data_IF_974285198311
#
_entry.id   IF_974285198311
#
_cell.length_a   1.000
_cell.length_b   1.000
_cell.length_c   1.000
_cell.angle_alpha   90.00
_cell.angle_beta   90.00
_cell.angle_gamma   90.00
#
_symmetry.space_group_name_H-M   'P 1'
#
loop_
_entity.id
_entity.type
_entity.pdbx_description
1 polymer ?
#
# COMPACT_ATOMS: atom_id res chain seq x y z
N UNK A 1 -24.61 9.27 -2.84
CA UNK A 1 -23.47 8.57 -2.36
C UNK A 1 -22.51 9.93 -1.61
N UNK A 2 -22.60 11.36 -1.89
CA UNK A 2 -21.89 12.27 -0.92
C UNK A 2 -22.64 12.31 0.36
N UNK A 3 -23.82 12.27 0.67
CA UNK A 3 -23.78 11.87 1.83
C UNK A 3 -23.41 11.01 2.91
N UNK A 4 -23.45 9.43 2.15
CA UNK A 4 -22.33 8.36 2.90
C UNK A 4 -21.77 8.67 2.93
N UNK A 5 -20.52 9.30 2.26
CA UNK A 5 -18.84 9.14 1.94
C UNK A 5 -18.71 10.69 3.45
N UNK A 6 -19.50 11.83 3.48
CA UNK A 6 -19.08 12.37 4.59
C UNK A 6 -19.54 11.99 5.82
N UNK A 7 -20.25 11.40 6.32
CA UNK A 7 -20.90 10.80 7.17
C UNK A 7 -20.11 9.60 7.84
N UNK A 8 -19.28 8.49 7.16
CA UNK A 8 -18.34 7.85 6.97
C UNK A 8 -16.94 8.51 7.20
N UNK A 9 -17.17 9.73 6.94
CA UNK A 9 -15.29 10.80 6.75
C UNK A 9 -15.69 11.28 8.61
N UNK A 10 -16.80 11.77 9.00
CA UNK A 10 -17.03 12.06 9.90
C UNK A 10 -16.77 10.93 11.11
N UNK A 11 -17.39 10.03 10.96
CA UNK A 11 -17.28 8.85 11.80
C UNK A 11 -15.89 8.18 12.12
N UNK A 12 -14.77 8.28 10.62
CA UNK A 12 -13.39 8.20 10.92
C UNK A 12 -12.73 9.31 11.91
N UNK A 13 -12.79 10.54 11.37
CA UNK A 13 -11.93 11.31 12.89
C UNK A 13 -12.64 11.15 13.63
N UNK A 14 -14.08 11.20 14.57
CA UNK A 14 -14.03 10.69 15.36
C UNK A 14 -13.50 9.49 16.30
N UNK A 15 -13.91 8.69 15.77
CA UNK A 15 -12.97 7.20 15.86
C UNK A 15 -11.75 7.77 16.24
N UNK A 16 -11.25 8.25 15.61
CA UNK A 16 -9.53 8.74 15.79
C UNK A 16 -9.02 10.18 16.86
N UNK A 17 -10.34 10.46 17.48
CA UNK A 17 -9.60 11.42 18.14
C UNK A 17 -10.42 10.87 19.46
N UNK A 18 -10.97 9.69 19.40
CA UNK A 18 -11.41 8.78 20.59
C UNK A 18 -10.09 8.50 20.83
N UNK A 19 -9.58 7.50 19.91
CA UNK A 19 -8.19 6.78 20.08
C UNK A 19 -7.34 7.48 20.64
N UNK A 20 -7.01 8.74 20.12
CA UNK A 20 -6.21 9.61 20.52
C UNK A 20 -6.67 9.83 22.01
N UNK A 21 -7.35 10.12 22.47
CA UNK A 21 -7.98 11.07 23.92
C UNK A 21 -7.73 9.06 25.08
N UNK A 22 -8.00 8.28 24.27
CA UNK A 22 -7.78 7.23 25.24
C UNK A 22 -6.46 6.60 25.35
N UNK A 23 -5.79 6.84 24.46
CA UNK A 23 -3.96 6.62 24.98
C UNK A 23 -3.65 7.96 25.65
N UNK A 24 -4.25 9.02 26.12
CA UNK A 24 -3.19 9.91 26.48
C UNK A 24 -4.15 9.52 28.48
N UNK A 25 -5.35 9.37 28.62
CA UNK A 25 -5.32 8.58 29.61
C UNK A 25 -4.96 7.81 30.37
N UNK A 26 -4.47 6.75 29.25
CA UNK A 26 -4.31 5.30 29.64
C UNK A 26 -2.71 4.93 29.19
N UNK A 27 -1.80 6.14 28.97
CA UNK A 27 -0.70 6.10 28.78
C UNK A 27 0.36 4.59 28.82
N UNK A 28 -0.08 3.72 27.66
CA UNK A 28 0.72 2.04 28.02
C UNK A 28 1.76 2.51 26.93
N UNK A 29 2.88 2.09 27.12
CA UNK A 29 4.22 1.64 26.26
C UNK A 29 4.12 0.26 25.87
N UNK A 30 4.45 -0.22 24.50
CA UNK A 30 4.67 1.38 23.60
C UNK A 30 3.42 2.04 23.02
N UNK A 31 3.19 3.35 22.60
CA UNK A 31 2.16 4.22 22.31
C UNK A 31 1.57 3.42 21.49
N UNK A 32 0.32 2.48 21.51
CA UNK A 32 -0.44 1.65 20.31
C UNK A 32 -1.65 2.74 19.73
N UNK A 33 -1.12 4.12 19.55
CA UNK A 33 -2.61 4.87 19.57
C UNK A 33 -1.66 4.71 17.48
N UNK A 34 -0.54 5.77 17.17
CA UNK A 34 0.13 5.35 15.89
C UNK A 34 -0.35 3.90 15.21
N UNK A 35 -0.24 3.11 15.38
CA UNK A 35 -0.64 2.01 14.91
C UNK A 35 -2.19 2.18 14.49
N UNK A 36 -3.36 1.55 15.24
CA UNK A 36 -4.54 2.77 15.23
C UNK A 36 -5.07 3.66 14.24
N UNK A 37 -3.97 4.47 14.25
CA UNK A 37 -4.36 5.51 13.47
C UNK A 37 -3.75 5.23 11.98
N UNK A 38 -2.46 4.41 11.83
CA UNK A 38 -1.98 3.76 10.55
C UNK A 38 -2.94 3.25 9.75
N UNK A 39 -3.86 1.91 10.63
CA UNK A 39 -4.42 1.09 10.70
C UNK A 39 -6.09 2.04 9.73
N UNK A 40 -6.52 2.84 10.93
CA UNK A 40 -7.87 3.59 9.87
C UNK A 40 -7.66 4.27 9.31
N UNK A 41 -6.21 4.58 8.87
CA UNK A 41 -6.05 5.63 7.33
C UNK A 41 -6.17 4.74 6.40
N UNK A 42 -5.40 3.69 6.68
CA UNK A 42 -5.49 2.15 5.46
C UNK A 42 -6.97 1.78 5.20
N UNK A 43 -7.94 1.87 6.26
CA UNK A 43 -9.04 0.78 6.19
C UNK A 43 -9.81 2.65 5.03
N UNK A 44 -9.63 3.57 6.05
CA UNK A 44 -10.53 4.61 5.40
C UNK A 44 -9.96 4.57 3.68
N UNK A 45 -8.52 4.80 2.66
CA UNK A 45 -8.48 4.69 1.77
C UNK A 45 -8.70 3.58 0.96
N UNK A 46 -8.81 2.30 1.44
CA UNK A 46 -9.40 1.08 0.73
C UNK A 46 -10.77 0.87 0.54
N UNK A 47 -11.46 1.46 1.55
CA UNK A 47 -12.93 1.48 1.81
C UNK A 47 -14.11 2.29 0.93
N UNK A 48 -13.43 3.36 1.96
CA UNK A 48 -14.24 4.81 1.78
C UNK A 48 -13.98 5.53 0.48
N UNK A 49 -12.42 5.89 0.22
CA UNK A 49 -12.53 6.66 -0.79
C UNK A 49 -12.34 6.38 -2.31
N UNK A 50 -13.35 4.91 -2.16
CA UNK A 50 -13.56 4.35 -3.41
C UNK A 50 -14.34 4.84 -4.35
N UNK A 51 -15.26 5.16 -3.01
CA UNK A 51 -16.86 5.72 -3.56
C UNK A 51 -16.71 6.92 -3.94
N UNK A 52 -15.90 7.89 -3.99
CA UNK A 52 -15.87 9.22 -4.20
C UNK A 52 -15.23 9.61 -5.63
N UNK A 53 -13.65 9.03 -5.65
CA UNK A 53 -12.98 9.33 -6.39
C UNK A 53 -12.92 8.44 -7.53
N UNK A 54 -12.11 8.73 -8.96
CA UNK A 54 -12.38 8.34 -10.11
C UNK A 54 -11.16 6.65 -10.16
N UNK A 55 -11.57 5.96 -10.59
CA UNK A 55 -11.09 4.05 -10.83
C UNK A 55 -9.34 4.82 -10.71
N UNK A 56 -8.61 5.83 -11.53
CA UNK A 56 -7.65 5.87 -12.18
C UNK A 56 -7.06 7.05 -11.24
N UNK A 57 -7.52 7.97 -10.63
CA UNK A 57 -6.89 8.89 -9.56
C UNK A 57 -7.13 7.80 -8.34
N UNK A 58 -7.39 6.67 -8.01
CA UNK A 58 -7.90 6.05 -7.03
C UNK A 58 -6.33 5.17 -6.74
N UNK A 59 -6.33 4.37 -7.79
CA UNK A 59 -5.09 3.36 -8.09
C UNK A 59 -3.28 4.36 -7.76
N UNK A 60 -4.08 5.51 -8.17
CA UNK A 60 -2.25 5.85 -7.66
C UNK A 60 -2.43 6.96 -6.71
N UNK A 61 -3.73 7.58 -5.73
CA UNK A 61 -3.38 7.70 -4.52
C UNK A 61 -3.39 6.70 -3.16
N UNK A 62 -3.92 5.09 -3.76
CA UNK A 62 -4.22 4.13 -3.14
C UNK A 62 -2.47 3.68 -2.88
N UNK A 63 -1.65 3.76 -4.23
CA UNK A 63 0.14 3.58 -4.27
C UNK A 63 1.07 4.65 -3.68
N UNK A 64 0.47 5.75 -3.37
CA UNK A 64 1.48 6.93 -2.50
C UNK A 64 0.89 6.57 -1.11
N UNK A 65 -0.49 6.47 -1.11
CA UNK A 65 -0.94 6.13 0.53
C UNK A 65 -0.13 4.54 1.18
N UNK A 66 0.10 3.97 0.65
CA UNK A 66 0.34 2.51 1.11
C UNK A 66 1.92 2.46 1.62
N UNK A 67 2.75 3.68 0.87
CA UNK A 67 4.27 4.09 0.74
C UNK A 67 4.41 5.29 1.94
N UNK A 68 3.64 5.58 1.83
CA UNK A 68 3.45 6.80 3.03
C UNK A 68 2.88 6.19 4.60
N UNK A 69 2.30 5.14 4.55
CA UNK A 69 1.92 4.48 5.79
C UNK A 69 2.86 3.71 6.30
N UNK A 70 3.47 3.05 5.51
CA UNK A 70 4.37 2.19 5.27
C UNK A 70 5.43 2.42 6.22
N UNK A 71 6.13 4.05 5.81
CA UNK A 71 7.27 4.87 5.96
C UNK A 71 6.80 5.50 7.57
N UNK A 72 5.38 5.70 8.06
CA UNK A 72 5.22 5.92 8.99
C UNK A 72 5.47 5.18 10.23
N UNK A 73 4.90 3.73 9.46
CA UNK A 73 5.11 2.81 10.85
C UNK A 73 6.52 2.78 10.79
N UNK A 74 7.67 2.22 10.00
CA UNK A 74 8.30 2.38 9.92
C UNK A 74 8.89 3.29 11.08
N UNK A 75 9.21 4.79 11.13
CA UNK A 75 9.62 5.68 11.52
C UNK A 75 8.70 5.53 13.09
N UNK A 76 7.44 5.02 13.01
CA UNK A 76 7.25 4.72 14.67
C UNK A 76 7.91 3.74 15.27
N UNK A 77 8.44 2.42 14.40
CA UNK A 77 9.34 1.69 15.22
C UNK A 77 10.73 2.01 15.31
N UNK A 78 11.21 3.02 14.38
CA UNK A 78 12.40 3.49 15.00
C UNK A 78 12.35 4.43 16.34
N UNK A 79 11.12 5.07 15.89
CA UNK A 79 11.33 6.05 17.51
C UNK A 79 11.29 5.39 18.66
N UNK A 80 10.35 4.29 18.76
CA UNK A 80 10.01 3.00 19.84
C UNK A 80 11.27 2.07 20.42
N UNK A 81 12.14 1.85 19.26
CA UNK A 81 13.66 1.77 19.62
C UNK A 81 14.04 2.02 20.24
N UNK A 82 14.94 3.85 19.77
CA UNK A 82 14.98 4.43 20.63
C UNK A 82 14.72 5.00 21.87
N UNK A 83 13.68 5.21 21.91
CA UNK A 83 13.12 5.86 23.11
C UNK A 83 12.65 4.69 23.88
N UNK A 84 12.32 3.48 23.82
CA UNK A 84 11.56 2.53 24.87
C UNK A 84 12.78 1.03 24.63
N UNK A 85 13.78 1.19 24.31
CA UNK A 85 14.59 -0.33 23.91
C UNK A 85 14.34 -1.21 23.62
N UNK A 86 13.12 -1.09 22.71
CA UNK A 86 12.26 -1.96 21.92
C UNK A 86 12.94 -2.71 20.92
N UNK A 87 12.49 -4.17 20.56
CA UNK A 87 13.12 -5.13 19.21
C UNK A 87 12.58 -4.01 18.37
N UNK A 88 13.58 -3.25 17.23
CA UNK A 88 13.96 -2.90 16.13
C UNK A 88 13.26 -3.86 14.81
N UNK A 89 12.69 -3.10 13.69
CA UNK A 89 12.48 -3.63 12.54
C UNK A 89 11.13 -4.65 11.96
N UNK A 90 10.35 -4.98 13.27
CA UNK A 90 8.42 -5.24 13.02
C UNK A 90 8.14 -4.55 12.07
N UNK A 91 8.00 -3.29 11.92
CA UNK A 91 7.43 -2.34 10.99
C UNK A 91 8.30 -2.65 9.63
N UNK A 92 9.66 -2.32 9.44
CA UNK A 92 10.62 -2.44 8.17
C UNK A 92 10.71 -4.21 7.75
N UNK A 93 10.34 -5.11 8.78
CA UNK A 93 10.27 -6.45 7.70
C UNK A 93 8.86 -6.78 7.43
N UNK A 94 8.12 -6.58 8.15
CA UNK A 94 6.75 -7.10 7.85
C UNK A 94 5.81 -5.91 7.61
N UNK A 95 5.69 -5.08 7.90
CA UNK A 95 4.25 -4.10 7.99
C UNK A 95 4.43 -3.59 6.37
N UNK A 96 5.87 -3.16 6.45
CA UNK A 96 5.80 -2.03 4.87
C UNK A 96 5.94 -3.30 4.14
N UNK A 97 6.41 -4.15 3.91
CA UNK A 97 6.30 -4.88 2.65
C UNK A 97 4.90 -5.60 2.22
N UNK A 98 3.92 -5.82 3.08
CA UNK A 98 2.76 -6.24 3.33
C UNK A 98 1.92 -5.30 2.84
N UNK A 99 1.83 -4.62 3.49
CA UNK A 99 1.09 -3.03 3.04
C UNK A 99 0.87 -2.76 1.73
N UNK A 100 2.17 -2.93 0.92
CA UNK A 100 2.24 -2.40 0.00
C UNK A 100 2.34 -4.04 -0.84
N UNK A 101 2.55 -4.80 -0.63
CA UNK A 101 2.01 -6.01 -1.67
C UNK A 101 0.28 -6.02 -1.35
N UNK A 102 -0.27 -5.83 -0.53
CA UNK A 102 -2.03 -6.02 -0.51
C UNK A 102 -2.40 -4.60 -1.13
N UNK A 103 -1.49 -3.26 -1.86
CA UNK A 103 -1.82 -2.23 -2.50
C UNK A 103 -1.95 -2.94 -3.70
N UNK A 104 -1.01 -3.60 -3.98
CA UNK A 104 -0.82 -4.15 -5.49
C UNK A 104 -1.58 -5.11 -5.69
N UNK A 105 -2.09 -6.11 -5.08
CA UNK A 105 -3.22 -6.89 -5.13
C UNK A 105 -4.69 -6.44 -5.29
N UNK A 106 -4.61 -5.02 -4.71
CA UNK A 106 -6.28 -4.43 -4.88
C UNK A 106 -6.42 -3.78 -5.74
N UNK A 107 -5.06 -3.21 -6.46
CA UNK A 107 -4.88 -2.31 -7.22
C UNK A 107 -5.22 -3.18 -8.73
N UNK A 108 -4.46 -4.43 -8.66
CA UNK A 108 -4.99 -5.58 -9.61
C UNK A 108 -6.88 -6.03 -9.48
N UNK A 109 -7.04 -6.29 -8.66
CA UNK A 109 -8.35 -6.56 -8.75
C UNK A 109 -9.23 -5.10 -9.23
N UNK A 110 -9.24 -4.35 -8.69
CA UNK A 110 -9.90 -3.17 -9.38
C UNK A 110 -9.68 -2.95 -10.74
N UNK A 111 -8.65 -3.09 -11.33
CA UNK A 111 -8.27 -3.20 -12.64
C UNK A 111 -8.88 -4.19 -13.58
N UNK A 112 -9.21 -5.48 -12.60
CA UNK A 112 -9.60 -6.43 -13.59
C UNK A 112 -11.23 -6.25 -13.75
N UNK A 113 -11.93 -5.53 -12.76
CA UNK A 113 -13.30 -5.24 -12.59
C UNK A 113 -13.81 -3.84 -13.58
N UNK A 114 -13.20 -2.74 -13.82
CA UNK A 114 -13.09 -1.87 -14.19
C UNK A 114 -12.43 -1.70 -15.36
N UNK A 115 -11.33 -2.65 -16.15
CA UNK A 115 -10.92 -2.78 -17.42
C UNK A 115 -10.56 -1.33 -18.73
N UNK A 116 -10.56 -0.27 -18.20
CA UNK A 116 -10.55 0.47 -18.52
C UNK A 116 -9.17 1.46 -17.95
N UNK A 117 -8.51 0.97 -17.22
CA UNK A 117 -7.37 1.51 -16.73
C UNK A 117 -6.23 0.84 -16.46
N UNK A 118 -5.66 0.38 -17.30
CA UNK A 118 -4.59 -0.65 -17.71
C UNK A 118 -2.86 -0.09 -17.52
N UNK A 119 -3.05 1.01 -18.16
CA UNK A 119 -1.91 1.94 -18.37
C UNK A 119 -1.59 2.50 -17.19
N UNK A 120 -2.18 3.13 -16.28
CA UNK A 120 -2.36 3.73 -14.92
C UNK A 120 -1.95 2.57 -14.09
N UNK A 121 -2.50 1.52 -13.77
CA UNK A 121 -2.20 0.32 -13.17
C UNK A 121 -0.87 -0.24 -13.23
N UNK A 122 -0.28 0.07 -14.46
CA UNK A 122 0.89 -0.88 -14.89
C UNK A 122 1.93 0.23 -14.21
N UNK A 123 1.99 1.59 -14.51
CA UNK A 123 2.76 2.62 -14.04
C UNK A 123 2.56 2.55 -12.49
N UNK A 124 1.56 2.77 -11.79
CA UNK A 124 1.64 2.20 -10.46
C UNK A 124 2.02 1.13 -9.47
N UNK A 125 2.27 -0.24 -10.58
CA UNK A 125 2.90 -1.13 -10.22
C UNK A 125 4.05 -1.41 -10.49
N UNK A 126 4.62 -0.43 -12.07
CA UNK A 126 6.07 -0.49 -12.12
C UNK A 126 6.81 0.22 -11.14
N UNK A 127 6.43 1.34 -10.61
CA UNK A 127 6.94 2.71 -9.48
C UNK A 127 6.71 1.47 -8.36
N UNK A 128 5.83 1.14 -7.67
CA UNK A 128 6.11 -0.07 -6.61
C UNK A 128 7.07 -1.11 -6.92
N UNK A 129 7.34 -1.79 -8.21
CA UNK A 129 8.33 -2.29 -8.31
C UNK A 129 10.02 -2.12 -8.45
N UNK A 130 9.93 -0.91 -8.79
CA UNK A 130 11.36 -0.23 -8.81
C UNK A 130 11.47 0.37 -7.23
N UNK A 131 10.51 0.62 -6.48
CA UNK A 131 10.52 0.77 -4.79
C UNK A 131 11.05 -0.44 -4.30
N UNK A 132 10.44 -1.69 -4.53
CA UNK A 132 10.43 -3.07 -3.92
C UNK A 132 12.11 -3.43 -4.95
N UNK A 133 12.53 -3.03 -5.21
CA UNK A 133 14.22 -3.44 -5.62
C UNK A 133 14.80 -2.48 -4.74
N UNK A 134 14.92 -1.07 -4.57
CA UNK A 134 14.90 -0.34 -3.27
C UNK A 134 15.09 -0.85 -2.04
N UNK A 135 14.02 -1.02 -1.82
CA UNK A 135 13.78 -1.59 -0.57
C UNK A 135 14.37 -2.74 0.05
N UNK A 136 14.60 -3.69 -1.01
CA UNK A 136 15.22 -5.18 -0.97
C UNK A 136 17.09 -4.86 -0.55
N UNK A 137 17.48 -4.07 -1.72
CA UNK A 137 18.72 -3.51 -1.51
C UNK A 137 19.30 -3.33 -0.21
N UNK A 138 18.11 -2.23 0.61
CA UNK A 138 18.27 -1.04 1.49
C UNK A 138 18.53 -2.58 2.58
N UNK A 139 17.92 -3.31 2.91
CA UNK A 139 17.68 -4.69 3.54
C UNK A 139 18.86 -5.81 3.50
N UNK A 140 19.08 -5.52 2.84
CA UNK A 140 20.09 -6.33 2.31
C UNK A 140 21.76 -6.09 2.59
N UNK A 141 21.68 -4.52 2.50
CA UNK A 141 23.40 -3.92 2.94
C UNK A 141 22.92 -4.10 4.03
N UNK A 142 21.99 -3.15 4.65
CA UNK A 142 22.29 -2.07 6.09
C UNK A 142 21.25 -3.26 7.15
N UNK A 143 20.58 -4.18 7.10
CA UNK A 143 19.75 -5.00 7.93
C UNK A 143 20.22 -6.64 7.91
N UNK A 144 21.29 -6.79 7.45
CA UNK A 144 21.96 -8.06 7.48
C UNK A 144 21.23 -9.24 8.66
N UNK A 145 21.15 -8.63 9.75
CA UNK A 145 20.46 -9.42 10.73
C UNK A 145 18.82 -9.34 10.89
N UNK A 146 18.51 -9.28 9.96
CA UNK A 146 16.70 -9.26 9.93
C UNK A 146 16.23 -10.03 8.75
N UNK A 147 15.36 -10.79 8.84
CA UNK A 147 15.03 -11.75 8.33
C UNK A 147 14.91 -10.96 6.64
N UNK A 148 15.19 -11.46 5.10
CA UNK A 148 14.81 -10.80 4.11
C UNK A 148 14.09 -11.43 3.32
N UNK A 149 13.09 -12.45 3.62
CA UNK A 149 12.14 -13.57 2.89
C UNK A 149 10.48 -12.25 2.89
N UNK A 150 10.31 -11.46 3.79
CA UNK A 150 9.28 -10.40 3.32
C UNK A 150 9.64 -9.20 2.18
N UNK A 151 10.55 -8.96 2.26
CA UNK A 151 11.19 -8.04 1.21
C UNK A 151 11.25 -9.18 -0.16
N UNK A 152 11.69 -10.13 0.33
CA UNK A 152 11.83 -11.06 -1.45
C UNK A 152 10.72 -10.81 -1.95
N UNK A 153 9.68 -11.62 -0.99
CA UNK A 153 8.50 -11.53 -1.50
C UNK A 153 7.70 -10.61 -2.42
N UNK A 154 7.85 -9.74 -1.57
CA UNK A 154 7.24 -8.14 -1.79
C UNK A 154 7.93 -7.71 -3.31
N UNK A 155 9.54 -7.90 -3.74
CA UNK A 155 9.85 -7.98 -4.60
C UNK A 155 9.48 -8.70 -5.59
N UNK A 156 9.81 -10.09 -5.62
CA UNK A 156 9.25 -10.82 -6.28
C UNK A 156 7.17 -10.97 -7.03
N UNK A 157 6.50 -10.23 -6.21
CA UNK A 157 5.26 -10.65 -6.80
C UNK A 157 5.15 -8.97 -6.85
N UNK A 158 5.75 -8.08 -6.95
CA UNK A 158 5.52 -6.78 -7.81
C UNK A 158 6.10 -6.92 -9.22
N UNK A 159 7.54 -7.84 -9.41
CA UNK A 159 8.11 -8.02 -10.73
C UNK A 159 7.30 -8.99 -11.45
N UNK A 160 6.76 -9.98 -10.81
CA UNK A 160 5.62 -10.63 -11.53
C UNK A 160 4.40 -10.19 -11.61
N UNK A 161 3.81 -9.09 -11.07
CA UNK A 161 2.74 -8.23 -11.28
C UNK A 161 3.03 -7.50 -12.31
N UNK A 162 3.91 -7.18 -12.74
CA UNK A 162 4.94 -6.15 -14.03
C UNK A 162 4.46 -7.00 -15.09
N UNK A 163 5.27 -7.96 -14.88
CA UNK A 163 5.32 -9.18 -15.86
C UNK A 163 4.03 -9.59 -16.73
N UNK A 164 2.93 -10.29 -16.03
CA UNK A 164 1.44 -10.35 -15.93
C UNK A 164 0.96 -9.12 -16.90
N UNK A 165 1.21 -7.92 -16.62
CA UNK A 165 0.59 -6.49 -16.98
C UNK A 165 0.91 -6.30 -18.52
N UNK A 166 2.42 -6.27 -18.54
CA UNK A 166 2.84 -6.15 -19.77
C UNK A 166 2.45 -7.49 -21.16
N UNK A 167 2.35 -8.79 -20.56
CA UNK A 167 1.90 -9.72 -21.29
C UNK A 167 0.28 -9.57 -21.35
N UNK A 168 -0.29 -8.87 -20.76
CA UNK A 168 -1.94 -8.63 -20.89
C UNK A 168 -1.74 -7.41 -21.81
N UNK A 169 -1.26 -6.58 -22.05
CA UNK A 169 -0.70 -5.43 -22.61
C UNK A 169 -0.62 -5.68 -24.24
N UNK A 170 0.41 -6.44 -24.47
CA UNK A 170 0.99 -7.25 -25.32
C UNK A 170 -0.14 -7.80 -26.29
N UNK A 171 -1.01 -8.96 -25.84
CA UNK A 171 -2.04 -9.65 -25.65
C UNK A 171 -3.10 -9.06 -26.87
N UNK A 172 -3.47 -7.87 -26.07
CA UNK A 172 -4.52 -6.86 -26.81
C UNK A 172 -4.17 -6.03 -27.73
N UNK A 173 -2.83 -5.39 -27.67
CA UNK A 173 -2.76 -5.00 -29.07
C UNK A 173 -2.32 -5.77 -30.58
N UNK A 174 -1.84 -7.09 -30.37
CA UNK A 174 -1.96 -7.77 -31.21
C UNK A 174 -3.47 -8.21 -31.47
N UNK A 175 -4.43 -8.84 -31.03
CA UNK A 175 -6.12 -8.73 -31.20
C UNK A 175 -6.39 -7.83 -32.01
N UNK A 176 -5.79 -6.62 -31.38
CA UNK A 176 -6.50 -4.99 -32.03
C UNK A 176 -5.72 -4.74 -33.61
N UNK A 177 -4.62 -4.84 -33.58
CA UNK A 177 -3.66 -5.30 -35.24
C UNK A 177 -4.48 -6.39 -35.59
N UNK A 178 -4.78 -7.19 -35.52
CA UNK A 178 -5.15 -8.74 -36.02
C UNK A 178 -6.71 -8.23 -36.63
N UNK A 179 -7.35 -7.33 -35.60
CA UNK A 179 -8.56 -7.27 -36.52
C UNK A 179 -8.82 -5.66 -37.32
N UNK A 180 -7.79 -5.40 -37.47
CA UNK A 180 -7.67 -4.07 -38.05
C UNK A 180 -7.03 -4.64 -39.95
N UNK A 181 -5.92 -5.47 -39.57
CA UNK A 181 -5.45 -6.26 -40.82
C UNK A 181 -6.50 -7.21 -41.76
N UNK A 182 -7.48 -7.95 -40.75
CA UNK A 182 -8.07 -8.82 -41.05
C UNK A 182 -7.81 -10.09 -41.26
N UNK A 183 -6.41 -10.68 -40.16
CA UNK A 183 -5.75 -11.66 -40.73
C UNK A 183 -6.24 -12.63 -39.43
#
# INVERSE_FOLDING_TARGET
>A
NIKWYNITRGMFWISAIICLIVNLIFPTKPYWYPYVLALLIMVFHVFIEPLKVKVSQYIKELTIMSILVSLFLIFIDAYNYFTLATKFGWALVYAGPSIMTASIITSGIICLCSRKHEGELLRSVSFLAIFSIIYFFVMFIWFKNLPLWPSLAFMCTSLLAVVILELFKRNKLVKELQKEFHI
#
